data_IF_038753057256
#
_entry.id   IF_038753057256
#
_cell.length_a   1.000
_cell.length_b   1.000
_cell.length_c   1.000
_cell.angle_alpha   90.00
_cell.angle_beta   90.00
_cell.angle_gamma   90.00
#
_symmetry.space_group_name_H-M   'P 1'
#
loop_
_entity.id
_entity.type
_entity.pdbx_description
1 polymer ?
#
# COMPACT_ATOMS: atom_id res chain seq x y z
N UNK A 1 31.92 2.69 0.42
CA UNK A 1 30.44 2.37 0.28
C UNK A 1 29.57 2.65 0.96
N UNK A 2 28.81 3.56 0.96
CA UNK A 2 27.66 4.20 1.88
C UNK A 2 26.83 3.04 2.76
N UNK A 3 26.37 3.43 3.84
CA UNK A 3 25.73 2.78 4.76
C UNK A 3 24.28 1.94 4.12
N UNK A 4 23.93 3.31 3.41
CA UNK A 4 22.97 3.02 2.46
C UNK A 4 23.11 2.00 1.70
N UNK A 5 23.89 1.75 0.87
CA UNK A 5 24.12 1.20 -0.17
C UNK A 5 24.54 -0.47 0.49
N UNK A 6 25.16 -0.62 1.51
CA UNK A 6 25.27 -1.60 2.19
C UNK A 6 23.64 -2.49 2.79
N UNK A 7 23.10 -1.71 3.47
CA UNK A 7 21.69 -2.06 3.87
C UNK A 7 21.10 -2.31 2.61
N UNK A 8 20.76 -1.69 1.83
CA UNK A 8 19.95 -2.32 0.50
C UNK A 8 20.78 -3.38 -0.66
N UNK A 9 21.88 -3.70 -0.52
CA UNK A 9 22.52 -4.73 -1.22
C UNK A 9 22.55 -6.24 -0.37
N UNK A 10 22.37 -6.08 0.97
CA UNK A 10 21.69 -7.26 1.92
C UNK A 10 20.42 -7.42 1.89
N UNK A 11 20.69 -8.80 1.54
CA UNK A 11 19.06 -9.38 1.82
C UNK A 11 18.61 -9.34 3.57
N UNK A 12 19.19 -9.40 4.73
CA UNK A 12 18.78 -8.84 5.88
C UNK A 12 17.93 -7.22 5.82
N UNK A 13 19.18 -6.41 4.85
CA UNK A 13 18.43 -4.89 4.90
C UNK A 13 17.57 -4.49 4.14
N UNK A 14 17.33 -5.79 2.51
CA UNK A 14 15.84 -5.44 2.09
C UNK A 14 15.37 -5.92 3.05
N UNK A 15 15.01 -6.90 3.83
CA UNK A 15 13.96 -7.61 4.85
C UNK A 15 13.48 -6.61 5.84
N UNK A 16 14.79 -5.72 6.15
CA UNK A 16 14.22 -4.87 7.74
C UNK A 16 13.41 -3.34 6.69
N UNK A 17 14.00 -3.22 5.26
CA UNK A 17 13.06 -2.25 4.86
C UNK A 17 11.72 -2.52 4.63
N UNK A 18 11.68 -3.83 4.09
CA UNK A 18 10.69 -4.23 4.06
C UNK A 18 9.39 -4.34 5.20
N UNK A 19 10.09 -4.89 6.61
CA UNK A 19 9.47 -4.75 7.53
C UNK A 19 8.96 -3.47 8.40
N UNK A 20 9.67 -2.34 8.27
CA UNK A 20 9.52 -1.32 8.52
C UNK A 20 8.35 -0.45 7.70
N UNK A 21 8.39 -0.72 6.16
CA UNK A 21 7.43 0.29 5.27
C UNK A 21 6.39 -0.72 5.86
N UNK A 22 6.39 -2.03 5.67
CA UNK A 22 4.97 -3.35 5.59
C UNK A 22 4.16 -2.41 7.02
N UNK A 23 5.12 -2.20 8.34
CA UNK A 23 4.17 -1.88 9.42
C UNK A 23 3.78 -0.53 9.39
N UNK A 24 4.58 0.47 8.79
CA UNK A 24 3.48 1.54 8.63
C UNK A 24 2.43 2.02 7.28
N UNK A 25 2.50 1.15 6.72
CA UNK A 25 1.46 0.87 5.79
C UNK A 25 0.23 0.50 6.16
N UNK A 26 0.89 -1.33 6.98
CA UNK A 26 -0.48 -1.36 7.64
C UNK A 26 -1.26 -0.47 9.06
N UNK A 27 -0.20 0.36 9.86
CA UNK A 27 -0.99 1.35 11.31
C UNK A 27 -1.74 2.21 9.58
N UNK A 28 -1.38 2.59 8.90
CA UNK A 28 -2.21 3.89 7.98
C UNK A 28 -3.69 2.59 7.57
N UNK A 29 -3.68 1.41 7.46
CA UNK A 29 -4.99 1.27 6.53
C UNK A 29 -5.62 1.12 7.49
N UNK A 30 -5.44 0.63 8.89
CA UNK A 30 -6.03 0.55 10.44
C UNK A 30 -6.56 1.98 10.54
N UNK A 31 -5.64 3.10 10.42
CA UNK A 31 -6.17 4.31 10.47
C UNK A 31 -7.41 4.88 9.32
N UNK A 32 -7.13 4.58 8.66
CA UNK A 32 -7.96 4.84 7.48
C UNK A 32 -9.08 4.05 7.31
N UNK A 33 -9.38 2.83 7.49
CA UNK A 33 -10.11 2.23 7.63
C UNK A 33 -10.80 2.87 8.96
N UNK A 34 -10.86 3.20 10.10
CA UNK A 34 -11.27 3.89 10.98
C UNK A 34 -11.81 5.02 10.37
N UNK A 35 -11.26 6.02 9.73
CA UNK A 35 -11.62 7.32 8.99
C UNK A 35 -13.26 7.35 8.40
N UNK A 36 -12.71 5.96 7.69
CA UNK A 36 -13.91 5.49 6.27
C UNK A 36 -15.16 4.86 7.08
N UNK A 37 -15.42 4.43 8.17
CA UNK A 37 -16.07 4.03 8.77
C UNK A 37 -16.94 4.76 9.56
N UNK A 38 -16.68 6.18 9.38
CA UNK A 38 -17.68 7.16 9.88
C UNK A 38 -19.01 7.52 8.43
N UNK A 39 -18.55 6.84 7.71
CA UNK A 39 -20.23 6.23 6.87
C UNK A 39 -21.20 5.82 7.43
N UNK A 40 -20.67 5.08 8.17
CA UNK A 40 -21.89 3.96 9.11
C UNK A 40 -22.86 5.26 10.29
N UNK A 41 -22.05 7.06 10.17
CA UNK A 41 -22.33 7.26 11.30
C UNK A 41 -23.48 8.47 10.40
N UNK A 42 -23.82 8.16 9.10
CA UNK A 42 -24.02 9.38 8.52
C UNK A 42 -23.25 9.99 7.36
N UNK A 43 -23.92 10.78 6.62
CA UNK A 43 -22.86 11.62 5.78
C UNK A 43 -22.50 12.41 5.76
N UNK A 44 -23.28 13.32 7.37
CA UNK A 44 -22.41 14.45 7.60
C UNK A 44 -21.41 13.90 8.65
N UNK A 45 -21.15 13.10 8.99
CA UNK A 45 -19.62 12.98 9.71
C UNK A 45 -18.67 12.41 9.06
N UNK A 46 -18.94 11.77 7.93
CA UNK A 46 -18.16 11.45 6.51
C UNK A 46 -17.76 12.76 6.44
N UNK A 47 -18.52 13.45 5.52
CA UNK A 47 -17.79 14.66 4.87
C UNK A 47 -17.25 16.08 5.97
N UNK A 48 -17.74 15.50 7.73
CA UNK A 48 -16.81 16.51 8.26
C UNK A 48 -15.40 16.24 8.12
N UNK A 49 -15.44 15.01 8.50
CA UNK A 49 -13.83 14.54 7.96
C UNK A 49 -13.20 14.40 7.00
N UNK A 50 -13.82 14.69 5.83
CA UNK A 50 -13.25 15.01 5.01
C UNK A 50 -12.74 16.18 4.13
N UNK A 51 -14.34 17.50 5.03
CA UNK A 51 -13.76 18.96 5.05
C UNK A 51 -12.30 18.76 6.19
N UNK A 52 -12.32 18.47 7.35
CA UNK A 52 -11.17 18.46 8.10
C UNK A 52 -9.60 18.17 7.22
N UNK A 53 -10.00 17.00 6.40
CA UNK A 53 -8.32 16.46 6.14
C UNK A 53 -8.39 17.59 4.89
N UNK A 54 -9.45 18.02 3.74
CA UNK A 54 -9.07 19.05 3.13
C UNK A 54 -8.59 19.98 3.54
N UNK A 55 -8.69 20.81 4.61
CA UNK A 55 -8.44 22.40 5.31
C UNK A 55 -6.76 21.85 6.02
N UNK A 56 -6.29 20.99 5.92
CA UNK A 56 -5.36 20.68 6.59
C UNK A 56 -4.45 20.02 5.44
N UNK A 57 -4.13 20.86 4.63
CA UNK A 57 -3.28 19.77 3.39
C UNK A 57 -2.05 19.84 4.05
N UNK A 58 -1.14 21.24 4.74
CA UNK A 58 0.22 20.34 5.11
C UNK A 58 0.35 19.43 5.55
N UNK A 59 -0.60 18.62 6.42
CA UNK A 59 -0.40 17.79 7.23
C UNK A 59 -0.68 16.28 5.78
N UNK A 60 -1.66 16.39 5.19
CA UNK A 60 -2.08 15.62 4.35
C UNK A 60 -1.02 15.23 3.16
N UNK A 61 -0.21 16.32 2.75
CA UNK A 61 0.73 16.28 1.44
C UNK A 61 2.07 15.23 2.29
N UNK A 62 2.47 15.50 3.15
CA UNK A 62 3.45 14.99 3.84
C UNK A 62 3.44 13.78 4.06
N UNK A 63 2.20 13.26 4.27
CA UNK A 63 1.80 12.02 4.77
C UNK A 63 1.80 10.80 3.44
N UNK A 64 0.68 11.67 2.38
CA UNK A 64 0.95 11.28 1.07
C UNK A 64 2.36 10.79 0.21
N UNK A 65 2.96 11.69 0.71
CA UNK A 65 4.14 11.33 -0.49
C UNK A 65 5.38 10.42 0.79
N UNK A 66 5.00 10.76 2.00
CA UNK A 66 5.38 9.53 3.16
C UNK A 66 4.97 8.03 2.63
N UNK A 67 3.36 7.46 2.48
CA UNK A 67 2.78 6.60 1.90
C UNK A 67 3.09 6.10 0.56
N UNK A 68 3.51 7.19 0.03
CA UNK A 68 4.05 6.52 -1.39
C UNK A 68 5.12 6.21 -1.53
N UNK A 69 6.26 6.97 -1.00
CA UNK A 69 7.93 6.56 -0.64
C UNK A 69 7.61 5.25 0.01
N UNK A 70 7.14 4.28 1.31
CA UNK A 70 6.70 3.36 1.70
C UNK A 70 6.69 2.44 0.93
N UNK A 71 5.72 2.45 -0.14
CA UNK A 71 4.96 1.95 -1.07
C UNK A 71 5.70 1.28 -1.69
N UNK A 72 6.39 1.97 -2.68
CA UNK A 72 7.79 2.12 -3.43
C UNK A 72 8.71 1.22 -2.92
N UNK A 73 9.33 1.37 -1.89
CA UNK A 73 9.92 0.63 -1.38
C UNK A 73 10.22 -0.04 -0.80
N UNK A 74 8.79 -0.79 -0.53
CA UNK A 74 8.41 -2.48 0.25
C UNK A 74 8.11 -3.03 -1.10
N UNK A 75 7.56 -2.70 -2.36
CA UNK A 75 7.49 -3.39 -3.42
C UNK A 75 9.04 -3.48 -4.06
N UNK A 76 9.55 -2.48 -4.28
CA UNK A 76 10.95 -2.55 -4.78
C UNK A 76 11.51 -4.03 -3.97
N UNK A 77 11.90 -3.32 -2.49
CA UNK A 77 12.47 -4.73 -1.51
C UNK A 77 11.56 -6.11 -1.93
N UNK A 78 10.15 -6.29 -1.57
CA UNK A 78 10.32 -7.14 -2.05
C UNK A 78 10.25 -8.09 -3.81
N UNK A 79 10.49 -7.02 -4.71
CA UNK A 79 10.14 -7.77 -6.02
C UNK A 79 11.92 -8.02 -6.09
N UNK A 80 12.87 -7.31 -5.52
CA UNK A 80 14.46 -7.96 -5.46
C UNK A 80 14.28 -8.91 -4.80
N UNK A 81 13.80 -9.19 -3.24
CA UNK A 81 13.87 -10.54 -2.44
C UNK A 81 13.58 -11.72 -3.09
N UNK A 82 12.48 -11.21 -4.19
CA UNK A 82 11.52 -12.95 -4.87
C UNK A 82 12.99 -13.19 -6.13
N UNK A 83 13.31 -11.86 -6.81
CA UNK A 83 14.28 -12.48 -7.93
C UNK A 83 15.37 -13.01 -7.20
N UNK A 84 16.10 -12.56 -6.48
CA UNK A 84 17.47 -12.99 -5.64
C UNK A 84 17.08 -14.76 -4.62
N UNK A 85 16.31 -14.93 -4.35
CA UNK A 85 15.81 -15.98 -4.06
C UNK A 85 15.39 -17.04 -5.14
N UNK A 86 14.86 -16.57 -5.93
CA UNK A 86 14.84 -17.60 -7.17
C UNK A 86 16.19 -17.47 -7.84
N UNK A 87 17.15 -17.17 -7.60
CA UNK A 87 18.23 -16.87 -8.53
C UNK A 87 19.13 -17.77 -7.67
N UNK A 88 19.21 -17.66 -6.26
CA UNK A 88 19.77 -18.66 -5.27
C UNK A 88 19.53 -19.81 -5.08
N UNK A 89 18.30 -20.15 -6.11
CA UNK A 89 17.84 -21.66 -6.41
C UNK A 89 17.69 -21.95 -7.29
N UNK A 90 18.54 -22.18 -8.53
CA UNK A 90 18.07 -22.33 -10.02
C UNK A 90 17.67 -23.79 -10.42
N UNK A 91 17.81 -24.77 -9.53
CA UNK A 91 17.22 -26.24 -9.28
C UNK A 91 15.93 -26.09 -8.62
N UNK A 92 14.78 -26.77 -9.11
CA UNK A 92 13.47 -26.60 -8.36
C UNK A 92 13.72 -28.16 -7.21
N UNK A 93 12.44 -28.14 -6.51
CA UNK A 93 12.39 -29.26 -5.63
C UNK A 93 12.05 -30.68 -6.27
N UNK A 94 12.66 -31.18 -6.29
CA UNK A 94 12.43 -32.72 -6.96
C UNK A 94 11.21 -33.63 -5.79
N UNK A 95 9.78 -33.58 -6.48
CA UNK A 95 8.14 -34.02 -5.40
C UNK A 95 7.85 -33.17 -5.05
N UNK A 96 6.13 -33.51 -4.85
CA UNK A 96 5.34 -32.62 -4.22
C UNK A 96 5.89 -31.92 -2.56
N UNK A 97 6.19 -30.22 -3.31
CA UNK A 97 6.39 -29.71 -2.09
C UNK A 97 5.55 -29.19 -1.32
N UNK A 98 5.35 -30.25 -0.28
CA UNK A 98 4.53 -29.55 0.72
C UNK A 98 5.66 -29.18 2.25
N UNK A 99 5.69 -28.20 1.94
CA UNK A 99 6.90 -27.74 2.90
C UNK A 99 5.75 -27.40 4.84
N UNK A 100 6.85 -28.34 5.47
CA UNK A 100 6.55 -28.70 6.83
C UNK A 100 5.68 -26.89 7.64
N UNK A 101 6.71 -26.28 7.25
CA UNK A 101 7.00 -24.93 7.94
C UNK A 101 6.01 -23.33 6.99
N UNK A 102 5.98 -23.79 5.70
CA UNK A 102 5.21 -22.47 5.24
C UNK A 102 3.91 -22.89 4.56
N UNK A 103 3.43 -21.79 4.92
CA UNK A 103 1.82 -21.80 4.99
C UNK A 103 1.23 -21.59 3.40
N UNK A 104 0.09 -21.80 3.35
CA UNK A 104 -0.32 -21.29 2.15
C UNK A 104 -0.33 -19.98 1.96
N UNK A 105 -0.63 -18.83 2.70
CA UNK A 105 -0.18 -17.67 2.86
C UNK A 105 1.23 -16.86 2.62
N UNK A 106 2.16 -17.52 2.84
CA UNK A 106 3.67 -17.45 3.13
C UNK A 106 3.96 -17.92 1.42
N UNK A 107 3.69 -18.77 0.88
CA UNK A 107 4.03 -19.01 -0.18
C UNK A 107 2.72 -18.11 -1.29
N UNK A 108 1.78 -17.53 -1.34
CA UNK A 108 1.14 -16.75 -2.14
C UNK A 108 1.28 -15.31 -1.76
N UNK A 109 2.49 -15.14 -1.11
CA UNK A 109 2.69 -13.90 -0.50
C UNK A 109 3.06 -12.45 -1.91
N UNK A 110 3.44 -13.21 -2.49
CA UNK A 110 3.86 -12.22 -3.95
C UNK A 110 2.49 -11.85 -4.78
N UNK A 111 2.23 -12.74 -4.89
CA UNK A 111 0.72 -13.04 -5.93
C UNK A 111 -0.33 -11.73 -4.82
N UNK A 112 -0.65 -12.64 -4.13
CA UNK A 112 -1.60 -11.28 -3.14
C UNK A 112 -1.21 -10.06 -2.66
N UNK A 113 0.06 -9.89 -2.87
CA UNK A 113 1.07 -8.28 -2.98
C UNK A 113 0.79 -7.20 -4.07
N UNK A 114 0.85 -8.62 -5.56
CA UNK A 114 0.47 -7.99 -6.61
C UNK A 114 -1.09 -7.64 -6.76
N UNK A 115 -1.77 -8.40 -6.37
CA UNK A 115 -3.43 -7.80 -5.91
C UNK A 115 -4.06 -6.83 -5.50
N UNK A 116 -2.91 -6.60 -4.39
CA UNK A 116 -2.99 -5.64 -3.53
C UNK A 116 -2.17 -3.94 -4.19
N UNK A 117 -1.09 -4.35 -4.86
CA UNK A 117 -0.52 -3.16 -5.61
C UNK A 117 -1.46 -2.82 -6.48
N UNK A 118 -2.26 -3.91 -7.74
CA UNK A 118 -3.13 -3.15 -8.35
C UNK A 118 -4.47 -2.58 -7.53
N UNK A 119 -4.76 -3.15 -6.81
CA UNK A 119 -6.10 -2.66 -5.78
C UNK A 119 -5.79 -0.83 -5.36
N UNK A 120 -4.79 -1.02 -4.71
CA UNK A 120 -4.04 0.38 -4.87
C UNK A 120 -3.70 1.45 -5.93
N UNK A 121 -3.33 0.91 -7.28
CA UNK A 121 -3.23 1.80 -8.22
C UNK A 121 -4.79 2.44 -8.51
N UNK A 122 -5.83 1.16 -8.55
CA UNK A 122 -7.06 1.53 -8.76
C UNK A 122 -7.68 2.36 -7.79
N UNK A 123 -7.84 2.00 -6.58
CA UNK A 123 -7.74 2.73 -5.39
C UNK A 123 -7.72 4.45 -5.85
N UNK A 124 -6.75 4.82 -5.92
CA UNK A 124 -5.85 5.83 -6.46
C UNK A 124 -6.53 7.09 -7.49
N UNK A 125 -6.78 5.75 -8.50
CA UNK A 125 -7.04 6.40 -9.56
C UNK A 125 -8.38 7.06 -9.74
N UNK A 126 -9.15 6.00 -8.86
CA UNK A 126 -10.59 6.17 -8.53
C UNK A 126 -11.31 7.69 -7.41
N UNK A 127 -10.22 7.62 -6.37
CA UNK A 127 -11.11 8.37 -5.08
C UNK A 127 -9.78 9.74 -4.91
N UNK A 128 -8.50 9.74 -5.40
CA UNK A 128 -7.37 10.50 -5.51
C UNK A 128 -7.49 11.25 -6.72
N UNK A 129 -7.33 10.56 -7.97
CA UNK A 129 -7.35 11.32 -9.19
C UNK A 129 -8.19 11.66 -10.34
N UNK A 130 -9.29 11.05 -9.78
CA UNK A 130 -10.57 11.04 -9.92
C UNK A 130 -10.22 10.92 -11.51
N UNK A 131 -9.95 9.78 -12.26
CA UNK A 131 -9.84 9.74 -13.64
C UNK A 131 -11.39 9.48 -14.49
N UNK A 132 -12.15 10.04 -15.46
CA UNK A 132 -13.61 10.16 -15.72
C UNK A 132 -13.74 8.93 -15.92
N UNK A 133 -12.70 7.79 -17.02
CA UNK A 133 -13.15 6.77 -17.19
C UNK A 133 -13.54 5.13 -16.21
N UNK A 134 -12.55 5.50 -15.29
CA UNK A 134 -12.81 4.62 -13.76
C UNK A 134 -14.11 5.60 -12.81
N UNK A 135 -14.30 6.65 -12.85
CA UNK A 135 -15.01 7.35 -11.88
C UNK A 135 -16.52 6.79 -12.52
N UNK A 136 -17.40 5.99 -12.63
CA UNK A 136 -18.69 5.48 -13.17
C UNK A 136 -19.78 6.24 -12.65
N UNK A 137 -19.61 7.00 -11.54
CA UNK A 137 -21.04 7.49 -11.19
C UNK A 137 -20.70 9.00 -11.48
N UNK A 138 -20.06 9.89 -12.62
CA UNK A 138 -19.92 11.15 -13.01
C UNK A 138 -20.25 11.91 -11.44
N UNK A 139 -20.04 11.43 -10.50
CA UNK A 139 -19.68 12.68 -9.03
C UNK A 139 -18.94 13.10 -9.41
N UNK A 140 -18.36 14.81 -9.46
CA UNK A 140 -17.70 15.31 -9.06
C UNK A 140 -17.44 15.71 -7.74
N UNK A 141 -16.97 14.85 -7.12
CA UNK A 141 -16.44 16.04 -5.58
C UNK A 141 -16.22 16.91 -5.62
N UNK A 142 -15.69 17.56 -6.48
CA UNK A 142 -15.57 18.98 -6.42
C UNK A 142 -16.53 20.32 -6.08
N UNK A 143 -17.98 19.60 -6.76
CA UNK A 143 -19.46 20.31 -6.48
C UNK A 143 -19.48 20.07 -5.30
N UNK A 144 -19.12 19.26 -4.58
CA UNK A 144 -19.76 20.05 -2.74
C UNK A 144 -19.46 20.54 -2.45
N UNK A 145 -20.16 21.66 -3.04
CA UNK A 145 -19.63 22.98 -1.87
C UNK A 145 -21.05 23.09 -0.70
N UNK A 146 -20.39 23.32 0.28
CA UNK A 146 -21.36 23.48 1.36
C UNK A 146 -22.59 24.45 1.34
N UNK A 147 -23.45 23.58 1.03
CA UNK A 147 -24.97 24.88 1.14
C UNK A 147 -25.24 24.50 2.85
N UNK A 148 -24.90 25.96 2.91
CA UNK A 148 -25.03 26.64 4.60
C UNK A 148 -26.24 26.39 5.27
#
# INVERSE_FOLDING_TARGET
MNFITRIWRSSVGKKFIMALTGCALFLFVIGHLVGNLQIFLGPDALNRYGHFLQSNMEIVWPVRLGLLGCVALHVLAAVRLSAENKAARPVGYEGDPNPIAASYASRTMLMSGLIIAAFIIYHLLHYTVLVKGINLSGQDFAGFQDEK
#
